data_IF_614244928748
#
_entry.id   IF_614244928748
#
_cell.length_a   1.000
_cell.length_b   1.000
_cell.length_c   1.000
_cell.angle_alpha   90.00
_cell.angle_beta   90.00
_cell.angle_gamma   90.00
#
_symmetry.space_group_name_H-M   'P 1'
#
loop_
_entity.id
_entity.type
_entity.pdbx_description
1 polymer ?
#
# COMPACT_ATOMS: atom_id res chain seq x y z
N UNK A 1 -3.54 2.10 -10.90
CA UNK A 1 -2.08 1.71 -10.24
C UNK A 1 -1.23 2.25 -10.05
N UNK A 2 -0.60 2.75 -8.83
CA UNK A 2 -0.11 4.34 -8.80
C UNK A 2 1.39 4.11 -9.55
N UNK A 3 1.74 4.87 -10.34
CA UNK A 3 3.03 5.15 -10.98
C UNK A 3 3.50 6.52 -10.69
N UNK A 4 4.45 6.96 -9.68
CA UNK A 4 4.95 7.91 -9.72
C UNK A 4 5.98 7.88 -11.25
N UNK A 5 6.02 9.58 -11.72
CA UNK A 5 6.49 9.95 -12.99
C UNK A 5 7.91 10.41 -12.36
N UNK A 6 9.07 9.72 -12.76
CA UNK A 6 10.83 10.16 -12.83
C UNK A 6 10.85 10.21 -14.38
N UNK A 7 11.17 11.21 -14.97
CA UNK A 7 12.19 11.72 -15.63
C UNK A 7 12.89 12.30 -14.71
N UNK A 8 14.22 12.10 -14.42
CA UNK A 8 15.64 12.91 -13.79
C UNK A 8 16.16 12.26 -12.84
N UNK A 9 15.63 11.03 -11.96
CA UNK A 9 15.95 11.05 -10.31
C UNK A 9 17.43 9.86 -10.71
N UNK A 10 18.87 10.81 -11.69
CA UNK A 10 20.01 9.86 -11.45
C UNK A 10 20.86 10.37 -10.65
N UNK A 11 20.63 12.20 -9.96
CA UNK A 11 21.50 12.93 -8.99
C UNK A 11 20.66 13.46 -7.75
N UNK A 12 21.52 13.22 -7.38
CA UNK A 12 21.29 13.95 -5.70
C UNK A 12 20.34 13.21 -4.57
N UNK A 13 21.10 12.18 -3.80
CA UNK A 13 21.17 11.95 -2.46
C UNK A 13 21.76 11.16 -1.69
N UNK A 14 22.75 11.08 -1.55
CA UNK A 14 23.53 10.53 0.17
C UNK A 14 23.40 11.55 0.70
N UNK A 15 22.57 11.39 2.06
CA UNK A 15 22.78 12.17 3.66
C UNK A 15 21.80 11.46 4.32
N UNK A 16 22.29 10.83 5.34
CA UNK A 16 21.87 11.20 6.53
C UNK A 16 20.32 10.79 7.42
N UNK A 17 20.16 9.50 8.09
CA UNK A 17 19.73 9.01 9.08
C UNK A 17 18.65 9.92 10.04
N UNK A 18 17.47 9.73 9.82
CA UNK A 18 16.20 10.02 10.94
C UNK A 18 15.56 9.14 10.70
N UNK A 19 14.83 8.35 11.55
CA UNK A 19 14.05 7.65 11.92
C UNK A 19 12.44 8.05 11.13
N UNK A 20 12.11 7.55 9.80
CA UNK A 20 11.24 7.35 9.04
C UNK A 20 9.96 6.78 9.39
N UNK A 21 8.67 7.48 9.81
CA UNK A 21 7.61 6.68 10.56
C UNK A 21 7.03 5.88 8.66
N UNK A 22 7.60 6.00 7.75
CA UNK A 22 7.01 5.52 6.72
C UNK A 22 7.28 4.29 6.08
N UNK A 23 7.75 3.13 6.63
CA UNK A 23 8.20 1.87 6.88
C UNK A 23 6.62 1.16 6.16
N UNK A 24 6.46 0.00 5.55
CA UNK A 24 6.41 -0.94 5.20
C UNK A 24 6.29 -1.94 6.26
N UNK A 25 5.90 -2.46 7.20
CA UNK A 25 6.37 -3.29 8.02
C UNK A 25 6.80 -4.32 7.75
N UNK A 26 8.31 -4.14 8.49
CA UNK A 26 9.51 -5.18 7.86
C UNK A 26 9.69 -6.23 8.49
N UNK A 27 9.60 -7.34 7.37
CA UNK A 27 9.80 -8.48 8.38
C UNK A 27 10.58 -8.67 9.24
N UNK A 28 10.92 -8.10 10.33
CA UNK A 28 11.74 -8.42 11.91
C UNK A 28 11.68 -9.79 12.02
N UNK A 29 12.28 -10.40 11.56
CA UNK A 29 11.96 -12.10 12.04
C UNK A 29 12.27 -12.51 13.56
N UNK A 30 12.77 -11.17 14.65
CA UNK A 30 13.03 -10.82 15.95
C UNK A 30 12.27 -11.30 16.59
N UNK A 31 10.43 -10.91 16.47
CA UNK A 31 9.79 -9.90 17.63
C UNK A 31 9.80 -11.14 17.91
N UNK A 32 9.41 -11.49 19.14
CA UNK A 32 9.23 -12.63 19.91
C UNK A 32 7.75 -12.47 20.71
N UNK A 33 7.19 -13.00 19.78
CA UNK A 33 5.34 -13.41 20.31
C UNK A 33 5.11 -14.05 21.38
N UNK A 34 4.76 -14.09 22.53
CA UNK A 34 4.33 -14.87 23.76
C UNK A 34 2.40 -15.03 23.52
N UNK A 35 2.59 -16.00 22.83
CA UNK A 35 1.14 -16.56 21.89
C UNK A 35 0.43 -17.55 23.57
N UNK A 36 -0.43 -17.03 23.47
CA UNK A 36 -1.33 -17.67 24.42
C UNK A 36 -1.35 -19.49 24.24
N UNK A 37 -1.39 -19.75 25.52
CA UNK A 37 -1.51 -21.63 25.18
C UNK A 37 -2.63 -21.86 24.49
N UNK A 38 -3.56 -21.32 24.32
CA UNK A 38 -5.36 -21.88 23.86
C UNK A 38 -4.68 -21.76 22.24
N UNK A 39 -3.48 -20.55 21.43
CA UNK A 39 -3.22 -20.80 20.47
C UNK A 39 -2.23 -21.19 19.42
N UNK A 40 -1.72 -21.56 20.91
CA UNK A 40 0.14 -22.41 20.40
C UNK A 40 0.31 -23.03 19.17
N UNK A 41 -1.01 -23.69 19.17
CA UNK A 41 -1.11 -24.66 17.51
C UNK A 41 -1.33 -23.65 16.16
N UNK A 42 -1.83 -22.40 16.36
CA UNK A 42 -1.68 -21.15 15.75
C UNK A 42 -0.29 -20.25 15.46
N UNK A 43 0.54 -21.10 16.11
CA UNK A 43 1.42 -19.94 16.41
C UNK A 43 2.21 -19.61 14.70
N UNK A 44 2.36 -20.18 13.80
CA UNK A 44 2.92 -19.98 12.41
C UNK A 44 1.42 -18.68 12.24
N UNK A 45 0.61 -18.43 12.13
CA UNK A 45 -0.37 -17.24 12.09
C UNK A 45 0.04 -16.36 12.43
N UNK A 46 1.13 -16.16 13.69
CA UNK A 46 1.52 -14.83 14.02
C UNK A 46 2.99 -14.63 13.68
N UNK A 47 3.23 -15.06 12.54
CA UNK A 47 4.88 -14.45 11.92
C UNK A 47 4.08 -13.17 11.03
N UNK A 48 5.75 -12.33 11.40
CA UNK A 48 5.50 -11.54 10.51
C UNK A 48 6.19 -11.54 9.31
N UNK A 49 6.85 -12.43 9.02
CA UNK A 49 7.83 -12.74 7.49
C UNK A 49 5.62 -13.72 6.80
N UNK A 50 5.51 -14.33 7.54
CA UNK A 50 4.10 -14.97 6.61
C UNK A 50 2.90 -14.11 6.25
N UNK A 51 2.96 -13.20 7.49
CA UNK A 51 1.98 -11.89 7.37
C UNK A 51 2.56 -10.49 6.20
N UNK A 52 3.97 -10.58 5.66
CA UNK A 52 4.32 -9.83 5.17
C UNK A 52 4.09 -10.40 3.26
N UNK A 53 4.28 -11.89 3.35
CA UNK A 53 3.71 -12.12 1.82
C UNK A 53 2.15 -12.18 1.16
N UNK A 54 2.46 -11.78 0.34
CA UNK A 54 0.75 -11.46 -0.78
C UNK A 54 0.52 -13.10 -1.19
N UNK A 55 -0.79 -13.44 -0.54
CA UNK A 55 -1.27 -14.87 -0.96
C UNK A 55 -1.56 -14.90 -2.31
N UNK A 56 -1.11 -15.84 -2.91
CA UNK A 56 -1.27 -16.86 -4.18
C UNK A 56 -2.30 -16.83 -4.64
N UNK A 57 -2.75 -16.25 -5.92
CA UNK A 57 -3.80 -15.70 -6.51
C UNK A 57 -5.03 -16.60 -6.51
N UNK A 58 -5.67 -16.06 -6.36
CA UNK A 58 -7.45 -17.18 -5.98
C UNK A 58 -8.03 -17.00 -7.02
N UNK A 59 -9.17 -17.82 -7.09
CA UNK A 59 -10.19 -17.70 -7.94
C UNK A 59 -11.40 -16.59 -7.23
N UNK A 60 -11.39 -16.50 -6.18
CA UNK A 60 -12.25 -15.57 -4.93
C UNK A 60 -11.97 -14.34 -5.11
N UNK A 61 -10.76 -14.19 -5.89
CA UNK A 61 -9.75 -12.59 -5.58
C UNK A 61 -10.77 -12.15 -7.25
N UNK A 62 -11.36 -10.47 -5.82
CA UNK A 62 -12.84 -9.79 -6.22
C UNK A 62 -11.76 -9.01 -7.12
N UNK A 63 -12.10 -8.77 -8.58
CA UNK A 63 -12.31 -7.97 -9.37
C UNK A 63 -12.58 -6.82 -8.98
N UNK A 64 -12.20 -5.65 -10.12
CA UNK A 64 -12.32 -3.97 -9.56
C UNK A 64 -13.17 -3.92 -10.98
N UNK A 65 -14.73 -4.13 -10.65
CA UNK A 65 -15.71 -3.38 -11.76
C UNK A 65 -15.73 -2.23 -12.21
N UNK A 66 -15.31 -1.82 -13.22
CA UNK A 66 -15.80 0.03 -14.04
C UNK A 66 -17.11 -0.15 -14.63
N UNK A 67 -18.12 0.80 -14.17
CA UNK A 67 -19.14 0.92 -15.25
C UNK A 67 -18.26 1.15 -16.58
N UNK A 68 -19.61 0.50 -17.52
CA UNK A 68 -19.68 -0.21 -19.22
C UNK A 68 -18.84 1.58 -20.16
N UNK A 69 -19.19 2.75 -19.31
CA UNK A 69 -18.33 4.14 -20.20
C UNK A 69 -17.71 4.72 -19.50
N UNK A 70 -16.91 3.81 -17.99
CA UNK A 70 -16.03 4.46 -17.54
C UNK A 70 -14.67 5.40 -17.73
N UNK A 71 -14.37 6.23 -18.02
CA UNK A 71 -13.08 6.73 -18.67
C UNK A 71 -12.23 7.00 -17.65
N UNK A 72 -11.01 6.56 -17.32
CA UNK A 72 -10.13 6.63 -16.05
C UNK A 72 -9.83 8.17 -16.10
N UNK A 73 -9.63 7.94 -14.31
CA UNK A 73 -10.09 10.09 -14.35
C UNK A 73 -8.39 10.28 -14.76
N UNK A 74 -7.99 11.78 -15.28
CA UNK A 74 -6.54 12.32 -15.06
C UNK A 74 -6.07 12.12 -13.62
N UNK A 75 -5.05 11.91 -12.89
CA UNK A 75 -4.74 11.93 -11.91
C UNK A 75 -3.76 13.24 -11.46
N UNK A 76 -4.52 13.89 -10.14
CA UNK A 76 -3.71 15.31 -9.69
C UNK A 76 -2.53 14.93 -9.61
N UNK A 77 -1.17 15.36 -9.31
CA UNK A 77 0.11 15.46 -8.76
C UNK A 77 -0.03 16.24 -7.52
N UNK A 78 0.38 15.61 -6.31
CA UNK A 78 0.20 16.29 -5.27
C UNK A 78 1.56 17.16 -5.07
N UNK A 79 1.96 18.39 -4.83
CA UNK A 79 3.70 18.83 -4.29
C UNK A 79 3.39 18.30 -2.68
N UNK A 80 4.60 17.45 -2.62
CA UNK A 80 5.12 16.87 -1.31
C UNK A 80 5.93 17.57 -0.84
N UNK A 81 5.76 18.09 0.70
CA UNK A 81 6.81 18.48 1.41
C UNK A 81 8.44 17.13 1.35
N UNK A 82 9.90 17.75 1.49
CA UNK A 82 10.89 16.93 1.98
C UNK A 82 10.84 15.87 2.86
N UNK A 83 9.88 15.91 4.14
CA UNK A 83 9.83 15.08 4.64
C UNK A 83 8.90 13.76 4.29
N UNK A 84 7.98 14.45 3.22
CA UNK A 84 6.84 13.34 2.97
C UNK A 84 7.51 12.70 1.54
N UNK A 85 8.35 13.19 0.50
CA UNK A 85 9.08 12.73 -0.20
C UNK A 85 9.75 11.35 0.32
N UNK A 86 10.38 12.11 1.56
CA UNK A 86 11.41 10.79 2.11
C UNK A 86 10.75 9.68 2.84
N UNK A 87 9.32 9.90 3.27
CA UNK A 87 8.49 8.72 3.67
C UNK A 87 8.19 7.92 2.14
N UNK A 88 7.48 8.40 1.15
CA UNK A 88 6.91 7.85 -0.53
C UNK A 88 8.47 7.43 -0.55
N UNK A 89 9.52 7.50 -0.99
CA UNK A 89 10.73 6.60 -1.18
C UNK A 89 10.89 5.76 -0.52
N UNK A 90 10.96 5.81 0.86
CA UNK A 90 11.37 4.67 2.38
C UNK A 90 10.15 3.53 1.58
N UNK A 91 8.62 4.13 1.85
CA UNK A 91 7.76 2.87 0.99
C UNK A 91 8.14 2.35 -0.14
N UNK A 92 8.18 3.29 -0.58
CA UNK A 92 8.03 2.30 -2.77
C UNK A 92 9.35 1.54 -2.50
N UNK A 93 10.81 1.22 -1.95
CA UNK A 93 11.98 0.63 -1.73
C UNK A 93 11.96 -0.28 -1.09
N UNK A 94 10.85 -0.35 0.30
CA UNK A 94 10.14 -1.30 1.07
C UNK A 94 9.13 -2.50 -0.02
N UNK A 95 7.73 -1.67 -0.50
CA UNK A 95 7.12 -2.59 -1.17
C UNK A 95 6.96 -3.23 -2.40
N UNK A 96 8.32 -2.16 -3.12
CA UNK A 96 8.36 -3.28 -4.57
C UNK A 96 9.35 -4.30 -4.00
N UNK A 97 10.59 -4.96 -3.34
CA UNK A 97 11.11 -6.32 -3.39
C UNK A 97 9.79 -7.12 -2.58
N UNK A 98 8.75 -6.46 -1.29
CA UNK A 98 8.18 -7.33 -1.40
C UNK A 98 6.54 -7.63 -2.03
N UNK A 99 6.40 -7.17 -3.53
CA UNK A 99 5.48 -7.16 -4.33
C UNK A 99 3.90 -6.31 -4.32
N UNK A 100 3.97 -5.81 -3.07
CA UNK A 100 3.01 -4.56 -2.82
C UNK A 100 2.55 -3.85 -4.09
N UNK A 101 3.50 -3.92 -4.14
CA UNK A 101 3.68 -2.22 -5.81
C UNK A 101 4.14 -3.17 -6.99
N UNK A 102 3.93 -2.44 -8.01
CA UNK A 102 4.28 -2.74 -9.27
C UNK A 102 4.69 -1.28 -10.02
N UNK A 103 5.65 -1.40 -10.63
CA UNK A 103 5.48 0.20 -12.03
C UNK A 103 4.28 -0.55 -12.48
N UNK A 104 3.72 0.80 -12.63
CA UNK A 104 2.20 0.56 -13.88
C UNK A 104 1.63 1.97 -13.74
N UNK A 105 1.20 2.48 -15.02
CA UNK A 105 0.47 3.75 -15.23
C UNK A 105 -0.08 4.14 -14.55
N UNK A 106 -0.50 5.90 -13.88
CA UNK A 106 -1.31 6.23 -12.66
C UNK A 106 -2.46 6.16 -13.89
N UNK A 107 -3.85 6.17 -12.69
CA UNK A 107 -5.15 6.42 -12.86
C UNK A 107 -5.56 6.94 -11.62
N UNK A 108 -4.76 7.10 -10.76
CA UNK A 108 -5.71 7.42 -9.31
C UNK A 108 -4.28 8.51 -8.53
N UNK A 109 -4.46 9.53 -7.35
CA UNK A 109 -3.03 9.99 -7.37
C UNK A 109 -2.98 9.27 -6.25
N UNK A 110 -1.14 9.68 -5.50
CA UNK A 110 -1.18 9.77 -3.91
C UNK A 110 -0.89 10.58 -3.33
N UNK A 111 -0.62 11.12 -2.29
CA UNK A 111 -0.35 12.05 -1.24
C UNK A 111 0.19 11.23 0.04
N UNK A 112 0.94 11.93 0.85
CA UNK A 112 0.96 11.25 2.10
C UNK A 112 0.19 11.98 2.93
N UNK A 113 0.03 11.30 4.28
CA UNK A 113 -0.79 11.28 5.57
C UNK A 113 -0.21 11.20 6.70
N UNK A 114 0.00 11.71 7.26
CA UNK A 114 1.16 11.47 8.56
C UNK A 114 1.99 10.40 8.21
N UNK A 115 2.89 10.82 6.99
CA UNK A 115 3.85 9.95 6.59
C UNK A 115 3.94 8.73 6.23
N UNK A 116 2.28 8.62 6.01
CA UNK A 116 2.27 7.41 5.51
C UNK A 116 1.81 7.82 3.98
N UNK A 117 1.83 6.59 2.56
CA UNK A 117 0.74 7.13 1.65
C UNK A 117 -0.30 6.60 1.68
N UNK A 118 -1.07 7.63 0.98
CA UNK A 118 -2.23 7.49 1.02
C UNK A 118 -3.05 7.79 -0.46
N UNK A 119 -3.81 6.94 -1.24
CA UNK A 119 -4.11 6.80 -2.52
C UNK A 119 -5.25 7.34 -2.37
N UNK A 120 -5.11 8.69 -3.38
CA UNK A 120 -6.86 9.08 -3.73
C UNK A 120 -7.67 8.41 -4.27
N UNK A 121 -8.68 7.30 -4.27
CA UNK A 121 -9.33 6.60 -4.93
C UNK A 121 -10.55 7.35 -5.22
N UNK A 122 -11.02 8.92 -4.72
CA UNK A 122 -12.38 9.06 -5.31
C UNK A 122 -12.59 8.98 -6.19
N UNK A 123 -12.40 9.37 -7.40
CA UNK A 123 -12.20 9.73 -8.52
C UNK A 123 -12.49 8.04 -9.39
N UNK A 124 -11.75 7.45 -8.87
CA UNK A 124 -11.98 5.65 -8.78
C UNK A 124 -13.07 5.02 -8.50
N UNK A 125 -13.68 5.54 -7.42
CA UNK A 125 -14.56 4.90 -6.43
C UNK A 125 -15.66 5.19 -6.83
N UNK A 126 -16.22 7.02 -7.43
CA UNK A 126 -16.94 7.19 -8.56
C UNK A 126 -17.74 6.02 -10.12
N UNK A 127 -16.22 5.67 -10.46
CA UNK A 127 -16.40 5.01 -11.31
C UNK A 127 -16.54 3.82 -11.21
N UNK A 128 -16.91 2.94 -10.25
CA UNK A 128 -16.72 1.52 -9.63
C UNK A 128 -18.30 1.17 -9.67
N UNK A 129 -18.49 0.05 -10.16
CA UNK A 129 -19.97 -0.73 -9.53
C UNK A 129 -20.15 -1.28 -8.32
N UNK A 130 -20.75 -0.88 -7.86
CA UNK A 130 -21.21 -0.67 -6.26
C UNK A 130 -21.59 -2.22 -5.45
N UNK A 131 -20.88 -3.54 -5.37
CA UNK A 131 -21.33 -4.46 -4.64
C UNK A 131 -21.63 -4.06 -3.02
N UNK A 132 -23.24 -4.36 -3.24
CA UNK A 132 -23.53 -3.88 -1.89
C UNK A 132 -23.38 -5.20 -0.89
N UNK A 133 -22.67 -5.39 0.07
CA UNK A 133 -22.46 -6.01 1.36
C UNK A 133 -22.79 -6.14 2.37
N UNK A 134 -23.80 -6.44 2.90
CA UNK A 134 -24.41 -5.88 3.75
C UNK A 134 -23.71 -6.30 5.02
N UNK A 135 -22.82 -5.00 5.84
CA UNK A 135 -22.24 -5.00 6.81
C UNK A 135 -23.53 -4.95 8.06
N UNK A 136 -23.68 -6.27 8.91
CA UNK A 136 -25.06 -5.77 10.20
C UNK A 136 -24.38 -4.45 11.09
N UNK A 137 -25.28 -4.32 11.27
CA UNK A 137 -24.38 -2.94 12.48
C UNK A 137 -24.79 -3.62 13.84
N UNK A 138 -24.11 -3.36 14.69
CA UNK A 138 -23.80 -4.14 15.52
C UNK A 138 -24.79 -3.36 16.79
N UNK A 139 -25.70 -4.05 17.21
CA UNK A 139 -26.70 -3.57 17.88
C UNK A 139 -26.35 -3.02 19.39
#
# INVERSE_FOLDING_TARGET
MLMIQRRDWYKLSQGAGGEVFASVESPEANKDFSVPVDYRDLVAVFSPIKATQLHPYHEWERSISLREEAVPPQCRIYPLSQEEEQAMEQYIREALPQGYIRPSTPHTSASVSRLRPCVDYRGLNELLVNYLNPLPLSS
#
